data_IF_667271897239
#
_entry.id   IF_667271897239
#
_cell.length_a   1.000
_cell.length_b   1.000
_cell.length_c   1.000
_cell.angle_alpha   90.00
_cell.angle_beta   90.00
_cell.angle_gamma   90.00
#
_symmetry.space_group_name_H-M   'P 1'
#
loop_
_entity.id
_entity.type
_entity.pdbx_description
1 polymer ?
#
# COMPACT_ATOMS: atom_id res chain seq x y z
N UNK A 1 -13.81 -3.15 24.70
CA UNK A 1 -13.17 -2.76 23.54
C UNK A 1 -14.08 -3.08 22.94
N UNK A 2 -14.52 -1.89 21.72
CA UNK A 2 -14.92 -1.44 20.55
C UNK A 2 -15.13 -2.76 19.58
N UNK A 3 -16.69 -3.08 18.63
CA UNK A 3 -16.38 -4.61 18.21
C UNK A 3 -15.81 -4.10 16.79
N UNK A 4 -14.40 -5.12 16.33
CA UNK A 4 -14.33 -4.17 14.91
C UNK A 4 -14.92 -4.37 13.77
N UNK A 5 -14.47 -3.16 12.44
CA UNK A 5 -15.28 -3.00 11.51
C UNK A 5 -14.30 -3.01 10.53
N UNK A 6 -15.09 -3.08 9.57
CA UNK A 6 -14.52 -3.39 7.69
C UNK A 6 -15.49 -3.36 7.40
N UNK A 7 -14.63 -2.30 6.00
CA UNK A 7 -15.66 -2.20 4.33
C UNK A 7 -15.55 -3.25 3.82
N UNK A 8 -16.58 -3.70 3.92
CA UNK A 8 -17.20 -4.73 2.87
C UNK A 8 -17.82 -4.73 1.29
N UNK A 9 -17.79 -5.61 0.73
CA UNK A 9 -18.68 -5.58 -0.66
C UNK A 9 -19.29 -6.53 -1.07
N UNK A 10 -20.36 -6.60 -1.00
CA UNK A 10 -21.41 -7.89 -1.32
C UNK A 10 -21.98 -8.05 -2.60
N UNK A 11 -21.71 -7.19 -3.29
CA UNK A 11 -21.19 -7.46 -4.57
C UNK A 11 -20.69 -6.74 -5.58
N UNK A 12 -20.09 -6.43 -7.02
CA UNK A 12 -19.40 -5.54 -7.29
C UNK A 12 -20.36 -4.24 -8.14
N UNK A 13 -19.51 -3.47 -7.65
CA UNK A 13 -20.06 -2.21 -8.15
C UNK A 13 -19.33 -0.55 -8.08
N UNK A 14 -19.81 0.42 -8.27
CA UNK A 14 -19.43 1.57 -8.05
C UNK A 14 -19.32 1.86 -6.39
N UNK A 15 -18.74 3.04 -5.57
CA UNK A 15 -18.35 3.45 -4.39
C UNK A 15 -19.52 2.95 -3.54
N UNK A 16 -20.62 3.03 -4.12
CA UNK A 16 -21.77 3.17 -3.25
C UNK A 16 -22.27 1.40 -2.60
N UNK A 17 -21.44 0.76 -3.30
CA UNK A 17 -21.53 -1.10 -2.83
C UNK A 17 -20.46 -0.83 -1.74
N UNK A 18 -19.76 -0.07 -1.20
CA UNK A 18 -18.79 0.07 0.10
C UNK A 18 -19.32 0.07 1.39
N UNK A 19 -19.30 -0.98 2.08
CA UNK A 19 -20.10 -1.01 3.27
C UNK A 19 -19.31 -0.93 4.62
N UNK A 20 -20.03 -0.10 5.36
CA UNK A 20 -19.03 -0.31 6.81
C UNK A 20 -19.92 -0.89 7.67
N UNK A 21 -19.51 -1.97 8.18
CA UNK A 21 -20.00 -3.05 9.00
C UNK A 21 -19.30 -3.60 10.03
N UNK A 22 -20.07 -4.01 11.63
CA UNK A 22 -19.62 -4.79 12.09
C UNK A 22 -18.31 -6.13 11.69
N UNK A 23 -17.18 -6.50 11.80
CA UNK A 23 -16.63 -7.41 10.95
C UNK A 23 -15.78 -8.18 12.52
N UNK A 24 -16.02 -9.35 12.59
CA UNK A 24 -15.23 -10.00 13.47
C UNK A 24 -14.07 -11.03 12.51
N UNK A 25 -12.77 -10.48 12.79
CA UNK A 25 -11.37 -11.31 11.92
C UNK A 25 -11.35 -12.83 12.95
N UNK A 26 -12.10 -13.37 13.80
CA UNK A 26 -11.88 -14.77 14.81
C UNK A 26 -10.47 -14.52 15.31
N UNK A 27 -10.03 -15.29 15.81
CA UNK A 27 -8.57 -15.13 16.38
C UNK A 27 -7.51 -15.51 15.25
N UNK A 28 -6.16 -15.37 15.01
CA UNK A 28 -5.48 -15.80 14.21
C UNK A 28 -5.07 -16.96 14.60
N UNK A 29 -4.90 -17.68 13.40
CA UNK A 29 -4.62 -19.14 13.31
C UNK A 29 -2.82 -18.98 13.03
N UNK A 30 -2.54 -20.35 12.99
CA UNK A 30 -1.29 -21.04 12.88
C UNK A 30 -0.47 -19.83 11.66
N UNK A 31 0.52 -19.47 12.07
CA UNK A 31 1.28 -18.40 11.25
C UNK A 31 0.99 -17.01 11.08
N UNK A 32 -0.25 -16.88 11.17
CA UNK A 32 -0.84 -15.33 11.25
C UNK A 32 -0.75 -14.68 12.46
N UNK A 33 -1.10 -13.09 12.41
CA UNK A 33 -0.68 -12.50 13.64
C UNK A 33 -1.91 -11.43 13.40
N UNK A 34 -2.68 -11.07 14.31
CA UNK A 34 -3.65 -10.07 14.69
C UNK A 34 -2.99 -8.22 14.58
N UNK A 35 -3.69 -7.70 13.74
CA UNK A 35 -2.79 -6.24 13.44
C UNK A 35 -4.08 -5.41 13.34
N UNK A 36 -4.38 -4.13 14.78
CA UNK A 36 -4.95 -3.67 14.56
C UNK A 36 -4.58 -2.16 13.51
N UNK A 37 -5.19 -2.11 12.67
CA UNK A 37 -4.89 -0.64 11.03
C UNK A 37 -4.87 0.69 11.60
N UNK A 38 -3.52 1.36 11.97
CA UNK A 38 -3.10 2.52 11.87
C UNK A 38 -3.85 3.44 10.60
N UNK A 39 -3.24 3.02 10.17
CA UNK A 39 -3.49 3.80 8.53
C UNK A 39 -3.57 2.55 7.18
N UNK A 40 -4.68 3.21 6.50
CA UNK A 40 -4.60 2.43 5.30
C UNK A 40 -4.26 3.26 3.50
N UNK A 41 -3.75 2.59 2.53
CA UNK A 41 -3.42 3.25 1.73
C UNK A 41 -4.68 3.05 0.52
N UNK A 42 -4.46 3.87 0.15
CA UNK A 42 -5.84 3.82 -0.86
C UNK A 42 -5.30 3.53 -2.55
N UNK A 43 -5.00 2.95 -3.57
CA UNK A 43 -4.81 2.66 -4.69
C UNK A 43 -6.02 2.05 -5.88
N UNK A 44 -5.42 2.56 -7.07
CA UNK A 44 -6.24 1.87 -7.94
C UNK A 44 -6.80 -0.05 -8.21
N UNK A 45 -5.77 -0.86 -7.44
CA UNK A 45 -5.98 -1.94 -7.41
C UNK A 45 -7.53 -2.49 -6.69
N UNK A 46 -7.92 -1.44 -5.67
CA UNK A 46 -9.01 -1.76 -4.77
C UNK A 46 -9.97 -1.18 -5.55
N UNK A 47 -10.00 -0.38 -6.49
CA UNK A 47 -11.07 -0.27 -6.99
C UNK A 47 -11.57 -1.35 -8.04
N UNK A 48 -10.23 -1.81 -8.59
CA UNK A 48 -10.30 -3.05 -9.47
C UNK A 48 -10.87 -3.80 -8.64
N UNK A 49 -10.70 -4.65 -8.12
CA UNK A 49 -11.42 -5.89 -6.84
C UNK A 49 -12.92 -5.59 -6.71
N UNK A 50 -13.32 -3.94 -6.45
CA UNK A 50 -14.77 -3.47 -6.26
C UNK A 50 -15.25 -3.87 -7.06
N UNK A 51 -15.19 -3.22 -8.25
CA UNK A 51 -16.12 -3.61 -10.15
C UNK A 51 -15.62 -4.80 -10.12
N UNK A 52 -15.02 -5.65 -9.66
CA UNK A 52 -15.16 -7.22 -10.38
C UNK A 52 -13.78 -7.22 -11.70
N UNK A 53 -13.36 -6.36 -11.94
CA UNK A 53 -12.10 -6.20 -13.17
C UNK A 53 -11.01 -7.29 -12.85
N UNK A 54 -10.64 -7.40 -11.53
CA UNK A 54 -9.53 -8.33 -10.96
C UNK A 54 -10.56 -9.33 -10.15
N UNK A 55 -9.90 -10.80 -10.61
CA UNK A 55 -10.98 -12.13 -9.71
C UNK A 55 -10.52 -11.55 -7.99
N UNK A 56 -11.40 -11.29 -7.39
CA UNK A 56 -11.63 -11.47 -5.86
C UNK A 56 -11.92 -12.74 -5.12
N UNK A 57 -11.64 -13.35 -3.67
CA UNK A 57 -12.30 -13.66 -3.33
C UNK A 57 -13.78 -13.45 -3.70
N UNK A 58 -14.55 -14.88 -2.90
CA UNK A 58 -16.10 -15.39 -2.55
C UNK A 58 -16.27 -13.74 -2.09
N UNK A 59 -17.56 -13.09 -2.51
CA UNK A 59 -18.23 -11.89 -1.62
C UNK A 59 -19.25 -12.82 -0.72
N UNK A 60 -19.13 -11.88 0.40
CA UNK A 60 -18.31 -10.66 0.81
C UNK A 60 -17.08 -10.90 1.17
N UNK A 61 -16.14 -9.83 0.86
CA UNK A 61 -14.94 -9.60 1.14
C UNK A 61 -14.47 -8.47 1.68
N UNK A 62 -14.11 -7.78 2.67
CA UNK A 62 -13.44 -6.89 3.17
C UNK A 62 -12.11 -6.41 1.94
N UNK A 63 -12.12 -5.20 1.09
CA UNK A 63 -11.17 -4.09 0.30
C UNK A 63 -10.10 -3.85 1.13
N UNK A 64 -9.30 -3.33 -0.05
CA UNK A 64 -7.68 -2.91 0.44
C UNK A 64 -6.92 -3.62 0.44
N UNK A 65 -5.53 -3.17 -0.11
CA UNK A 65 -4.45 -4.23 -0.46
C UNK A 65 -3.45 -3.46 0.55
N UNK A 66 -3.11 -2.54 1.06
CA UNK A 66 -1.93 -1.80 1.58
C UNK A 66 -2.39 -0.91 2.84
N UNK A 67 -2.08 -1.29 4.04
CA UNK A 67 -2.01 -0.79 5.43
C UNK A 67 -0.39 -0.53 6.41
N UNK A 68 -0.76 -0.50 7.32
CA UNK A 68 0.42 -0.11 8.43
C UNK A 68 -0.50 -0.22 9.81
N UNK A 69 -0.01 -0.50 10.85
CA UNK A 69 -0.71 -1.10 12.18
C UNK A 69 0.28 -1.37 13.23
N UNK A 70 -0.18 -2.51 14.45
CA UNK A 70 0.29 -2.70 15.58
C UNK A 70 -0.06 -4.05 15.34
N UNK A 71 1.19 -4.65 16.21
CA UNK A 71 0.63 -6.34 16.23
C UNK A 71 -0.61 -6.23 17.47
N UNK A 72 -1.62 -6.41 17.49
CA UNK A 72 -2.20 -6.71 18.67
C UNK A 72 -1.90 -7.97 19.49
N UNK A 73 -2.12 -9.34 18.72
CA UNK A 73 -1.54 -10.59 18.63
C UNK A 73 -1.03 -11.44 17.54
N UNK A 74 -0.75 -13.03 18.30
CA UNK A 74 0.45 -13.41 17.41
C UNK A 74 -0.47 -14.96 17.66
N UNK A 75 -0.51 -15.89 16.84
CA UNK A 75 -1.35 -16.99 16.59
C UNK A 75 -0.06 -18.20 16.58
N UNK A 76 -0.59 -19.37 16.15
CA UNK A 76 0.38 -20.29 17.07
C UNK A 76 1.77 -20.31 15.53
N UNK A 77 2.84 -20.79 16.05
CA UNK A 77 4.13 -20.57 15.16
C UNK A 77 4.91 -19.41 14.72
N UNK A 78 3.86 -18.33 14.99
CA UNK A 78 4.72 -17.22 14.90
C UNK A 78 6.01 -16.47 15.98
N UNK A 79 7.20 -16.19 15.86
CA UNK A 79 7.65 -16.18 16.40
C UNK A 79 9.05 -14.93 16.23
N UNK A 80 8.45 -14.36 15.06
CA UNK A 80 9.55 -13.31 14.98
C UNK A 80 9.41 -11.91 15.10
N UNK A 81 7.05 -11.73 15.56
CA UNK A 81 6.47 -10.74 15.37
C UNK A 81 6.10 -11.19 17.16
N UNK A 82 5.81 -9.66 17.45
CA UNK A 82 5.32 -9.66 19.55
C UNK A 82 4.12 -8.89 19.29
N UNK A 83 3.23 -8.73 19.90
CA UNK A 83 2.39 -7.53 20.12
C UNK A 83 3.25 -6.22 20.91
N UNK A 84 2.41 -5.40 19.79
CA UNK A 84 3.28 -3.69 20.01
C UNK A 84 4.25 -3.77 18.95
N UNK A 85 4.60 -4.77 18.04
CA UNK A 85 5.67 -4.73 17.18
C UNK A 85 4.45 -3.38 15.73
N UNK A 86 5.36 -2.45 15.25
CA UNK A 86 4.56 -1.65 14.48
C UNK A 86 4.77 -2.21 12.95
N UNK A 87 4.34 -2.63 12.20
CA UNK A 87 3.98 -3.21 11.24
C UNK A 87 3.53 -2.28 9.92
N UNK A 88 4.04 -3.01 8.64
CA UNK A 88 3.13 -2.07 7.28
C UNK A 88 3.27 -3.76 6.52
N UNK A 89 2.79 -3.93 5.66
CA UNK A 89 2.37 -4.46 4.34
C UNK A 89 1.71 -4.16 3.13
N UNK A 90 1.59 -4.89 2.09
CA UNK A 90 1.23 -4.64 0.79
C UNK A 90 0.38 -5.75 0.20
N UNK A 91 -0.23 -6.01 -0.95
CA UNK A 91 -1.00 -6.98 -1.80
C UNK A 91 -1.16 -8.37 -0.89
N UNK A 92 -2.09 -7.68 -0.05
CA UNK A 92 -2.78 -8.54 0.63
C UNK A 92 -4.30 -8.03 0.84
N UNK A 93 -5.41 -8.54 0.06
CA UNK A 93 -7.14 -8.16 0.62
C UNK A 93 -7.14 -8.04 2.08
N UNK A 94 -8.25 -6.96 2.32
CA UNK A 94 -8.64 -7.10 3.85
C UNK A 94 -8.12 -5.33 4.67
N UNK A 95 -7.50 -4.23 3.93
CA UNK A 95 -7.11 -3.33 4.53
C UNK A 95 -7.99 -3.03 5.35
N UNK A 96 -9.03 -2.36 4.39
CA UNK A 96 -10.12 -1.40 5.07
C UNK A 96 -10.61 -1.81 6.23
N UNK A 97 -10.29 -2.56 7.45
CA UNK A 97 -10.60 -2.66 8.56
C UNK A 97 -10.05 -2.20 9.79
N UNK A 98 -10.23 -2.17 10.80
CA UNK A 98 -10.16 -1.65 12.21
C UNK A 98 -9.44 -2.79 12.71
N UNK A 99 -9.06 -3.87 12.80
CA UNK A 99 -8.49 -4.64 12.95
C UNK A 99 -8.79 -5.99 11.83
N UNK A 100 -7.99 -6.86 11.84
CA UNK A 100 -7.77 -7.96 10.88
C UNK A 100 -6.56 -9.36 11.20
N UNK A 101 -6.48 -10.07 10.86
CA UNK A 101 -5.72 -11.28 10.89
C UNK A 101 -4.73 -11.35 9.42
N UNK A 102 -3.64 -11.83 8.89
CA UNK A 102 -2.62 -11.81 8.45
C UNK A 102 -1.73 -12.69 8.63
N UNK A 103 -1.12 -13.39 7.62
CA UNK A 103 0.04 -13.99 7.13
C UNK A 103 1.18 -13.33 8.19
N UNK A 104 2.17 -13.86 9.25
CA UNK A 104 3.11 -13.29 8.99
C UNK A 104 4.60 -13.10 7.86
N UNK A 105 4.33 -13.37 6.92
CA UNK A 105 5.03 -13.76 5.95
C UNK A 105 4.94 -12.62 5.06
N UNK A 106 3.34 -11.41 5.20
CA UNK A 106 3.26 -10.79 4.36
C UNK A 106 3.34 -9.25 4.92
N UNK A 107 3.92 -9.38 6.17
CA UNK A 107 4.70 -7.90 7.30
C UNK A 107 6.03 -7.76 7.51
N UNK A 108 6.12 -6.61 7.00
CA UNK A 108 7.22 -5.78 7.74
C UNK A 108 7.07 -5.10 8.83
N UNK A 109 8.20 -5.09 9.69
CA UNK A 109 8.79 -4.84 10.85
C UNK A 109 8.92 -2.82 10.43
N UNK A 110 8.03 -1.91 11.03
CA UNK A 110 8.27 0.11 10.99
C UNK A 110 9.65 0.13 11.61
N UNK A 111 10.59 1.10 11.34
CA UNK A 111 11.05 1.82 11.87
C UNK A 111 10.49 2.83 12.55
N UNK A 112 11.17 3.39 13.98
CA UNK A 112 10.44 3.83 14.84
C UNK A 112 10.17 5.05 14.39
N UNK A 113 10.94 5.75 13.14
CA UNK A 113 10.87 7.07 12.30
C UNK A 113 10.04 7.04 11.54
N UNK A 114 9.29 6.41 11.21
CA UNK A 114 8.00 6.04 9.73
C UNK A 114 6.65 5.74 10.48
N UNK A 115 5.84 7.05 10.33
CA UNK A 115 4.46 6.43 10.49
C UNK A 115 3.89 5.63 9.93
N UNK A 116 2.73 5.65 10.71
CA UNK A 116 1.72 4.39 9.94
C UNK A 116 1.44 5.02 8.60
N UNK A 117 0.86 6.62 8.65
CA UNK A 117 0.45 6.86 7.01
C UNK A 117 1.24 6.91 6.25
N UNK A 118 2.78 7.61 6.60
CA UNK A 118 3.78 7.05 5.45
C UNK A 118 3.85 5.88 5.21
N UNK A 119 4.09 4.75 6.02
CA UNK A 119 3.71 3.46 5.70
C UNK A 119 2.85 3.00 5.11
N UNK A 120 2.03 3.32 5.00
CA UNK A 120 0.43 2.74 4.51
C UNK A 120 0.56 3.37 3.28
N UNK A 121 0.93 4.41 2.61
CA UNK A 121 1.34 5.10 1.58
C UNK A 121 2.39 5.03 0.60
N UNK A 122 4.06 4.00 0.57
CA UNK A 122 5.04 3.66 0.72
C UNK A 122 5.26 2.47 0.21
N UNK A 123 4.52 1.37 0.69
CA UNK A 123 4.91 -0.27 0.83
C UNK A 123 4.38 -0.54 -1.41
N UNK A 124 3.47 0.07 -1.25
CA UNK A 124 2.68 -0.39 -2.87
C UNK A 124 3.43 0.77 -3.63
N UNK A 125 3.41 1.57 -4.02
CA UNK A 125 4.65 2.77 -4.61
C UNK A 125 5.88 3.19 -4.59
N UNK A 126 6.31 2.47 -3.12
CA UNK A 126 7.95 2.28 -3.20
C UNK A 126 8.44 1.34 -3.82
N UNK A 127 7.71 -0.29 -3.10
CA UNK A 127 7.62 -1.10 -4.16
C UNK A 127 8.51 -1.51 -5.25
N UNK A 128 7.27 -1.29 -6.06
CA UNK A 128 7.36 -0.52 -7.46
C UNK A 128 8.24 -0.19 -8.49
N UNK A 129 8.54 1.42 -7.82
CA UNK A 129 9.41 2.35 -8.20
C UNK A 129 10.76 1.19 -7.90
N UNK A 130 11.47 0.60 -6.84
CA UNK A 130 12.20 -0.12 -6.46
C UNK A 130 12.67 -1.06 -7.45
N UNK A 131 11.39 -1.87 -7.95
CA UNK A 131 11.39 -2.96 -9.00
C UNK A 131 11.34 -2.62 -9.93
N UNK A 132 11.07 -1.28 -10.58
CA UNK A 132 11.17 -0.47 -12.18
C UNK A 132 12.42 -0.12 -12.07
N UNK A 133 13.34 0.39 -10.81
CA UNK A 133 14.73 1.57 -11.13
C UNK A 133 15.58 0.63 -10.78
N UNK A 134 15.84 -1.21 -10.34
CA UNK A 134 16.84 -1.95 -9.69
C UNK A 134 16.34 -3.21 -10.47
N UNK A 135 15.03 -3.57 -11.20
CA UNK A 135 15.10 -5.04 -11.49
C UNK A 135 14.64 -5.12 -12.88
N UNK A 136 13.71 -4.20 -13.25
CA UNK A 136 12.93 -4.12 -14.30
C UNK A 136 14.02 -3.19 -15.32
N UNK A 137 14.85 -2.34 -15.18
CA UNK A 137 15.84 -1.85 -15.36
C UNK A 137 16.71 -0.82 -14.38
N UNK A 138 18.08 -1.42 -14.68
CA UNK A 138 19.00 -0.65 -13.36
C UNK A 138 19.44 0.55 -13.37
N UNK A 139 19.16 2.01 -13.38
CA UNK A 139 19.48 2.82 -13.63
C UNK A 139 20.56 3.65 -12.64
N UNK A 140 21.45 4.08 -13.60
CA UNK A 140 22.95 4.20 -13.17
C UNK A 140 23.15 5.71 -13.96
N UNK A 141 23.94 6.72 -13.16
CA UNK A 141 24.23 8.13 -13.30
C UNK A 141 24.56 8.12 -14.73
N UNK A 142 23.80 9.30 -14.77
CA UNK A 142 24.02 10.07 -16.61
C UNK A 142 22.91 9.31 -17.43
N UNK A 143 21.96 8.20 -16.65
CA UNK A 143 21.37 7.51 -17.37
C UNK A 143 20.18 8.90 -18.12
N UNK A 144 19.11 8.95 -19.06
CA UNK A 144 17.69 9.55 -19.43
C UNK A 144 16.42 8.96 -18.93
N UNK A 145 15.99 8.87 -18.16
CA UNK A 145 14.55 8.19 -17.87
C UNK A 145 13.83 9.26 -17.75
N UNK A 146 12.90 8.60 -19.19
CA UNK A 146 10.71 9.22 -19.25
C UNK A 146 10.30 8.75 -18.73
N UNK A 147 9.46 9.33 -17.38
CA UNK A 147 8.29 8.87 -16.69
C UNK A 147 7.26 9.63 -16.39
N UNK A 148 6.07 8.91 -17.20
CA UNK A 148 4.90 9.40 -17.67
C UNK A 148 4.11 9.68 -16.37
N UNK A 149 3.11 10.19 -16.62
CA UNK A 149 2.54 10.91 -15.16
C UNK A 149 3.18 11.09 -13.89
N UNK A 150 3.95 12.04 -14.17
CA UNK A 150 5.25 12.01 -13.49
C UNK A 150 5.09 13.06 -12.08
N UNK A 151 3.66 13.30 -12.05
CA UNK A 151 3.11 13.96 -10.78
C UNK A 151 2.12 12.90 -10.10
N UNK A 152 2.00 11.99 -10.52
CA UNK A 152 1.49 10.87 -9.55
C UNK A 152 1.80 9.91 -8.33
N UNK A 153 1.33 9.43 -8.01
CA UNK A 153 2.12 8.61 -6.96
C UNK A 153 3.43 8.01 -6.79
N UNK A 154 3.46 7.13 -8.14
CA UNK A 154 4.36 6.40 -8.27
C UNK A 154 5.70 7.48 -8.72
N UNK A 155 4.76 8.60 -9.95
CA UNK A 155 5.97 9.13 -10.70
C UNK A 155 6.52 9.96 -9.92
N UNK A 156 6.38 10.56 -8.70
CA UNK A 156 7.00 11.55 -7.84
C UNK A 156 7.56 10.74 -6.91
N UNK A 157 7.94 9.83 -6.75
CA UNK A 157 8.64 8.51 -6.22
C UNK A 157 9.49 8.65 -6.78
N UNK A 158 9.16 7.91 -7.96
CA UNK A 158 10.36 7.62 -8.89
C UNK A 158 11.26 8.98 -9.74
N UNK A 159 10.57 9.86 -10.06
CA UNK A 159 11.36 10.94 -10.00
C UNK A 159 12.50 11.66 -8.73
N UNK A 160 12.13 11.47 -8.13
CA UNK A 160 13.09 11.65 -6.32
C UNK A 160 14.07 10.93 -6.40
N UNK A 161 13.87 9.35 -6.83
CA UNK A 161 14.80 8.43 -6.63
C UNK A 161 15.45 8.33 -7.43
N UNK A 162 14.89 8.23 -8.96
CA UNK A 162 15.94 7.97 -10.11
C UNK A 162 16.64 9.76 -10.48
N UNK A 163 16.41 10.72 -9.68
CA UNK A 163 17.36 11.88 -9.54
C UNK A 163 18.55 11.75 -8.27
N UNK A 164 18.23 10.63 -7.50
CA UNK A 164 19.17 10.15 -6.06
C UNK A 164 19.95 9.65 -6.69
N UNK A 165 19.50 8.81 -7.96
CA UNK A 165 20.72 7.69 -8.42
C UNK A 165 21.35 8.11 -9.58
N UNK A 166 21.47 9.83 -9.61
CA UNK A 166 22.40 10.17 -10.79
C UNK A 166 21.94 10.52 -12.09
N UNK A 167 20.58 10.13 -12.51
CA UNK A 167 19.53 9.87 -13.47
C UNK A 167 19.40 11.24 -13.99
N UNK A 168 18.90 11.91 -15.23
CA UNK A 168 18.21 12.88 -15.89
C UNK A 168 16.82 12.51 -15.89
N UNK A 169 16.10 12.83 -15.09
CA UNK A 169 14.71 12.50 -15.31
C UNK A 169 13.97 13.82 -16.19
N UNK A 170 12.75 12.90 -17.06
CA UNK A 170 12.34 14.10 -18.14
C UNK A 170 10.59 13.65 -17.49
N UNK A 171 9.78 14.24 -17.13
CA UNK A 171 8.47 13.80 -16.89
C UNK A 171 7.44 14.61 -17.49
N UNK A 172 6.44 13.76 -17.91
CA UNK A 172 4.92 14.45 -18.59
C UNK A 172 3.92 14.14 -17.41
N UNK A 173 3.19 15.40 -17.86
CA UNK A 173 2.17 15.96 -16.91
C UNK A 173 1.09 16.19 -18.04
N UNK A 174 -0.33 16.10 -17.15
CA UNK A 174 -1.26 16.61 -17.88
C UNK A 174 -1.72 18.45 -17.94
N UNK A 175 -0.98 18.99 -17.01
CA UNK A 175 -1.30 20.24 -16.38
C UNK A 175 -0.41 20.97 -16.04
N UNK A 176 -0.34 22.23 -16.15
CA UNK A 176 0.90 23.27 -14.91
C UNK A 176 1.14 22.74 -13.35
N UNK A 177 -0.33 22.68 -13.23
CA UNK A 177 -0.03 22.99 -11.52
C UNK A 177 0.37 21.29 -11.01
N UNK A 178 0.22 20.28 -12.01
CA UNK A 178 1.15 18.80 -12.15
C UNK A 178 2.64 19.10 -12.67
N UNK A 179 2.82 19.93 -13.27
CA UNK A 179 3.88 20.52 -13.47
C UNK A 179 5.35 20.54 -12.47
N UNK A 180 4.56 22.33 -11.97
CA UNK A 180 5.05 22.31 -10.60
C UNK A 180 5.38 20.97 -9.60
N UNK A 181 4.22 20.26 -9.32
CA UNK A 181 4.54 19.04 -8.48
C UNK A 181 5.35 18.04 -9.02
N UNK A 182 5.29 18.00 -10.10
CA UNK A 182 6.47 17.10 -10.75
C UNK A 182 8.04 17.55 -10.41
N UNK A 183 8.00 18.91 -10.79
CA UNK A 183 9.44 19.96 -10.69
C UNK A 183 9.61 20.16 -9.27
N UNK A 184 9.09 20.07 -8.60
CA UNK A 184 9.62 19.20 -6.66
C UNK A 184 9.50 17.86 -6.39
N UNK A 185 9.51 16.88 -7.08
CA UNK A 185 9.93 16.00 -7.48
C UNK A 185 11.29 15.58 -8.11
N UNK A 186 11.47 16.42 -8.84
CA UNK A 186 12.65 16.91 -9.60
C UNK A 186 12.92 16.41 -10.94
N UNK A 187 11.96 16.16 -11.45
CA UNK A 187 11.73 16.06 -12.92
C UNK A 187 11.88 17.49 -13.96
N UNK A 188 12.48 17.57 -14.77
CA UNK A 188 12.30 18.05 -15.82
C UNK A 188 11.17 17.97 -16.68
N UNK A 189 10.09 19.19 -16.57
CA UNK A 189 8.53 18.83 -17.10
C UNK A 189 8.94 19.75 -18.50
#
# INVERSE_FOLDING_TARGET
>A
MSTPHAIRIHEHGGPEVLRWEPFDPGAPGPGELRVRIGAVGLNFIDTYYRTGLYKAPELPFVVGNEASGEVVSVGPGVTNFHPGDRVAYYFNLGGYATERNIPADKLVKLPDHISYEQAAVLMLKGLTVWYLLFKTFKVEPGHRVLIHAAAGGIGLLACQWAKALGANVIGTVGTEEKAKLAQIGRAHV
#
